data_IF_585634816333
#
_entry.id   IF_585634816333
#
_cell.length_a   1.000
_cell.length_b   1.000
_cell.length_c   1.000
_cell.angle_alpha   90.00
_cell.angle_beta   90.00
_cell.angle_gamma   90.00
#
_symmetry.space_group_name_H-M   'P 1'
#
loop_
_entity.id
_entity.type
_entity.pdbx_description
1 polymer ?
#
# COMPACT_ATOMS: atom_id res chain seq x y z
N UNK A 1 -18.90 0.14 -3.15
CA UNK A 1 -18.18 0.66 -4.51
C UNK A 1 -16.28 0.11 -4.52
N UNK A 2 -16.16 -0.73 -4.95
CA UNK A 2 -15.46 -1.36 -4.72
C UNK A 2 -14.04 -0.89 -6.45
N UNK A 3 -13.19 0.23 -5.82
CA UNK A 3 -12.58 0.81 -6.68
C UNK A 3 -11.49 -0.37 -6.88
N UNK A 4 -11.47 -0.94 -8.16
CA UNK A 4 -10.95 -1.82 -8.77
C UNK A 4 -9.69 -1.55 -9.41
N UNK A 5 -8.40 -1.16 -8.56
CA UNK A 5 -7.56 -0.47 -9.18
C UNK A 5 -6.58 -1.96 -9.14
N UNK A 6 -6.29 -2.14 -10.42
CA UNK A 6 -4.96 -3.23 -10.83
C UNK A 6 -3.77 -3.08 -10.46
N UNK A 7 -3.11 -1.74 -9.66
CA UNK A 7 -1.90 -1.16 -9.07
C UNK A 7 -1.97 -0.99 -7.57
N UNK A 8 -0.83 -1.70 -7.19
CA UNK A 8 -0.61 -0.86 -6.08
C UNK A 8 0.86 -0.31 -5.50
N UNK A 9 0.89 0.82 -4.78
CA UNK A 9 1.68 1.99 -3.91
C UNK A 9 2.67 0.80 -2.71
N UNK A 10 3.52 0.37 -3.31
CA UNK A 10 4.25 0.20 -2.27
C UNK A 10 5.18 1.07 -1.35
N UNK A 11 5.41 1.83 -0.09
CA UNK A 11 6.54 2.65 0.26
C UNK A 11 7.23 1.70 1.61
N UNK A 12 7.99 2.34 1.81
CA UNK A 12 9.12 2.03 2.59
C UNK A 12 10.12 1.53 2.34
N UNK A 13 10.28 0.94 1.12
CA UNK A 13 11.06 -0.54 0.68
C UNK A 13 12.46 -0.16 1.01
N UNK A 14 12.99 -0.98 1.23
CA UNK A 14 14.34 -0.83 1.62
C UNK A 14 15.34 -0.57 0.34
N UNK A 15 16.06 0.19 0.83
CA UNK A 15 17.12 0.95 -0.33
C UNK A 15 18.45 -0.54 -0.87
N UNK A 16 18.67 -1.22 0.01
CA UNK A 16 19.14 -2.34 -0.88
C UNK A 16 17.85 -3.35 -1.60
N UNK A 17 16.86 -3.36 -1.73
CA UNK A 17 16.25 -4.17 -2.53
C UNK A 17 16.31 -4.09 -3.90
N UNK A 18 16.28 -4.77 -4.75
CA UNK A 18 16.05 -4.56 -6.45
C UNK A 18 14.53 -5.10 -6.80
N UNK A 19 13.98 -4.03 -8.18
CA UNK A 19 13.36 -4.76 -8.63
C UNK A 19 12.33 -6.49 -8.74
N UNK A 20 13.58 -7.04 -9.19
CA UNK A 20 13.81 -8.54 -9.54
C UNK A 20 13.20 -9.07 -7.99
N UNK A 21 13.57 -8.36 -6.99
CA UNK A 21 13.52 -9.32 -5.52
C UNK A 21 11.53 -8.64 -5.43
N UNK A 22 11.06 -7.45 -5.43
CA UNK A 22 9.90 -7.07 -5.64
C UNK A 22 9.09 -7.64 -6.60
N UNK A 23 9.41 -7.69 -7.81
CA UNK A 23 8.55 -8.77 -8.97
C UNK A 23 8.89 -10.17 -8.11
N UNK A 24 9.72 -10.96 -7.78
CA UNK A 24 9.41 -12.16 -7.28
C UNK A 24 8.13 -12.38 -5.90
N UNK A 25 8.41 -11.17 -5.10
CA UNK A 25 7.65 -11.49 -4.18
C UNK A 25 6.03 -11.25 -4.39
N UNK A 26 5.82 -10.17 -5.28
CA UNK A 26 4.63 -9.79 -5.45
C UNK A 26 4.33 -10.84 -6.45
N UNK A 27 5.11 -12.11 -7.44
CA UNK A 27 4.40 -12.49 -7.94
C UNK A 27 4.18 -13.78 -7.29
N UNK A 28 4.83 -14.26 -6.66
CA UNK A 28 3.69 -15.11 -5.42
C UNK A 28 2.48 -14.92 -5.42
N UNK A 29 1.64 -13.69 -5.14
CA UNK A 29 0.75 -12.50 -4.71
C UNK A 29 0.00 -13.02 -6.20
N UNK A 30 0.40 -13.35 -6.90
CA UNK A 30 -0.16 -13.16 -8.85
C UNK A 30 0.66 -12.52 -9.64
N UNK A 31 -0.22 -12.72 -10.87
CA UNK A 31 0.46 -12.52 -12.04
C UNK A 31 0.54 -10.74 -12.04
N UNK A 32 2.51 -10.42 -12.33
CA UNK A 32 2.66 -8.33 -12.51
C UNK A 32 2.78 -8.69 -13.93
N UNK A 33 2.32 -7.89 -14.32
CA UNK A 33 2.21 -7.20 -15.55
C UNK A 33 2.89 -6.10 -16.08
N UNK A 34 3.94 -5.18 -14.77
CA UNK A 34 4.46 -4.03 -14.44
C UNK A 34 4.74 -4.05 -13.56
N UNK A 35 5.96 -3.81 -12.92
CA UNK A 35 6.61 -2.94 -12.11
C UNK A 35 7.68 -2.01 -12.30
N UNK A 36 6.99 -1.25 -11.67
CA UNK A 36 8.50 0.00 -11.72
C UNK A 36 8.77 0.70 -10.20
N UNK A 37 10.05 0.68 -10.03
CA UNK A 37 10.70 1.05 -8.62
C UNK A 37 11.30 2.78 -8.72
N UNK A 38 11.02 3.35 -8.00
CA UNK A 38 11.51 4.65 -8.10
C UNK A 38 11.93 4.98 -6.32
N UNK A 39 12.94 5.50 -6.02
CA UNK A 39 13.99 5.93 -7.17
C UNK A 39 14.58 4.72 -7.88
N UNK A 40 15.20 5.09 -9.17
CA UNK A 40 15.93 3.53 -9.68
C UNK A 40 17.61 3.41 -9.01
N UNK A 41 17.81 2.08 -9.01
CA UNK A 41 19.18 1.63 -8.26
C UNK A 41 20.20 2.57 -8.23
N UNK A 42 20.18 3.06 -9.34
CA UNK A 42 21.24 4.14 -10.46
C UNK A 42 21.40 5.56 -9.51
N UNK A 43 20.81 5.97 -8.37
CA UNK A 43 20.73 7.27 -8.06
C UNK A 43 21.41 7.44 -7.20
N UNK A 44 22.63 7.96 -7.24
CA UNK A 44 23.51 8.74 -6.16
C UNK A 44 22.78 9.42 -5.25
N UNK A 45 21.86 9.39 -5.01
CA UNK A 45 21.22 9.92 -3.47
C UNK A 45 21.36 8.78 -2.45
N UNK A 46 21.64 9.56 -1.04
CA UNK A 46 21.02 8.54 -0.05
C UNK A 46 19.90 8.30 -0.05
N UNK A 47 18.75 7.10 -0.52
CA UNK A 47 17.17 7.29 -0.38
C UNK A 47 17.43 6.67 0.68
N UNK A 48 16.69 7.09 1.87
CA UNK A 48 16.14 6.10 3.21
C UNK A 48 14.76 5.43 2.83
N UNK A 49 13.94 5.54 1.74
CA UNK A 49 13.22 4.57 1.27
C UNK A 49 12.78 4.82 0.16
N UNK A 50 12.52 3.34 -0.85
CA UNK A 50 12.42 3.40 -2.10
C UNK A 50 10.61 3.39 -2.41
N UNK A 51 10.20 3.27 -3.42
CA UNK A 51 8.40 3.47 -4.00
C UNK A 51 8.45 2.44 -4.89
N UNK A 52 7.67 1.73 -4.40
CA UNK A 52 7.90 0.26 -5.92
C UNK A 52 5.96 0.94 -6.49
N UNK A 53 6.06 0.52 -7.75
CA UNK A 53 4.26 0.49 -8.00
C UNK A 53 4.73 -0.95 -9.22
N UNK A 54 3.41 -1.33 -8.06
CA UNK A 54 3.07 -2.84 -9.43
C UNK A 54 2.00 -2.98 -9.83
N UNK A 55 1.70 -3.11 -10.72
CA UNK A 55 0.56 -3.73 -11.70
C UNK A 55 0.44 -4.96 -11.69
N UNK A 56 -0.94 -5.35 -11.53
CA UNK A 56 -1.20 -7.03 -11.60
C UNK A 56 -2.04 -7.19 -12.61
N UNK A 57 -1.94 -8.21 -12.93
CA UNK A 57 -3.34 -8.42 -14.36
C UNK A 57 -4.71 -8.96 -13.52
N UNK A 58 -4.98 -9.05 -12.55
CA UNK A 58 -6.10 -9.34 -11.72
C UNK A 58 -5.89 -8.19 -10.30
N UNK A 59 -7.52 -8.03 -10.20
CA UNK A 59 -7.81 -6.55 -8.90
C UNK A 59 -7.70 -7.76 -7.79
N UNK A 60 -7.90 -9.12 -7.60
CA UNK A 60 -7.47 -10.16 -6.06
C UNK A 60 -6.57 -9.97 -5.58
N UNK A 61 -5.03 -9.88 -6.51
CA UNK A 61 -4.22 -10.23 -6.08
C UNK A 61 -3.84 -8.53 -5.41
N UNK A 62 -4.51 -7.23 -5.93
CA UNK A 62 -4.44 -6.54 -4.94
C UNK A 62 -4.96 -6.20 -3.53
N UNK A 63 -5.77 -7.13 -3.25
CA UNK A 63 -6.45 -7.25 -1.82
C UNK A 63 -5.42 -7.78 -1.12
N UNK A 64 -4.50 -9.23 -1.74
CA UNK A 64 -3.80 -10.03 -1.08
C UNK A 64 -3.03 -9.57 -1.02
N UNK A 65 -2.29 -8.34 -1.65
CA UNK A 65 -1.15 -7.87 -1.85
C UNK A 65 -1.43 -6.69 -0.53
N UNK A 66 -2.33 -5.78 -0.04
CA UNK A 66 -2.22 -5.02 1.31
C UNK A 66 -1.68 -5.96 2.94
N UNK A 67 -2.06 -7.22 2.11
CA UNK A 67 -2.02 -7.84 3.90
C UNK A 67 -0.44 -8.25 3.84
N UNK A 68 0.48 -7.66 3.05
CA UNK A 68 1.96 -7.56 3.35
C UNK A 68 2.15 -5.99 3.71
N UNK A 69 1.35 -5.26 3.73
CA UNK A 69 1.50 -4.48 4.48
C UNK A 69 2.23 -4.78 6.26
N UNK A 70 3.19 -4.01 6.84
CA UNK A 70 4.17 -4.37 7.93
C UNK A 70 4.54 -5.78 7.88
N UNK A 71 5.04 -6.35 6.22
CA UNK A 71 5.62 -7.49 6.20
C UNK A 71 6.93 -7.08 6.10
N UNK A 72 7.80 -7.38 7.25
CA UNK A 72 9.26 -7.00 6.97
C UNK A 72 10.04 -7.62 5.85
N UNK A 73 10.81 -6.69 4.92
CA UNK A 73 11.56 -7.34 3.46
C UNK A 73 13.03 -6.87 3.84
N UNK A 74 13.49 -7.51 3.65
CA UNK A 74 15.42 -6.95 3.96
C UNK A 74 15.35 -6.89 5.15
N UNK A 75 14.77 -5.45 6.11
CA UNK A 75 15.13 -4.78 7.25
C UNK A 75 14.14 -3.87 7.26
N UNK A 76 13.09 -3.36 6.39
CA UNK A 76 12.51 -2.45 6.27
C UNK A 76 10.63 -3.26 6.34
N UNK A 77 9.69 -2.96 7.07
CA UNK A 77 8.51 -3.03 6.74
C UNK A 77 7.37 -2.62 5.91
N UNK A 78 7.22 -3.01 4.64
CA UNK A 78 6.82 -2.72 3.62
C UNK A 78 5.45 -2.14 4.05
N UNK A 79 4.96 -1.20 2.82
CA UNK A 79 3.67 -0.55 3.32
C UNK A 79 2.94 -0.49 2.29
N UNK A 80 1.60 -1.44 1.46
CA UNK A 80 1.19 -1.25 0.65
C UNK A 80 -0.32 -0.85 0.30
N UNK A 81 -0.53 0.12 -0.61
CA UNK A 81 -1.81 0.53 -0.82
C UNK A 81 -2.12 0.41 -2.14
N UNK A 82 -3.47 0.25 -2.29
CA UNK A 82 -4.08 -0.18 -3.90
C UNK A 82 -3.95 1.47 -3.91
N UNK A 83 -3.15 1.69 -5.49
CA UNK A 83 -3.33 2.87 -6.44
C UNK A 83 -3.95 2.96 -7.09
N UNK A 84 -5.65 3.96 -6.64
CA UNK A 84 -6.73 3.96 -7.15
C UNK A 84 -6.32 5.56 -7.77
N UNK A 85 -6.29 5.57 -9.25
CA UNK A 85 -6.46 6.91 -9.59
C UNK A 85 -7.90 7.44 -9.10
N UNK A 86 -7.74 8.09 -8.24
CA UNK A 86 -9.39 8.41 -7.23
C UNK A 86 -10.25 9.98 -8.29
N UNK A 87 -10.98 9.48 -9.19
CA UNK A 87 -12.03 10.10 -9.29
C UNK A 87 -12.90 10.68 -7.73
N UNK A 88 -12.20 11.00 -6.55
CA UNK A 88 -12.92 11.91 -5.52
C UNK A 88 -14.15 10.96 -4.94
N UNK A 89 -13.30 9.64 -3.68
CA UNK A 89 -14.10 9.15 -2.85
C UNK A 89 -12.98 8.33 -1.62
N UNK A 90 -12.37 8.81 -0.80
CA UNK A 90 -11.95 8.34 0.52
C UNK A 90 -11.74 9.28 1.13
N UNK A 91 -13.07 9.96 1.68
CA UNK A 91 -13.13 10.84 3.05
C UNK A 91 -13.27 9.73 3.94
N UNK A 92 -11.95 9.23 5.02
CA UNK A 92 -12.85 8.47 6.03
C UNK A 92 -13.81 8.84 7.12
N UNK A 93 -15.20 9.01 6.34
CA UNK A 93 -16.45 9.40 7.46
C UNK A 93 -17.15 8.32 7.36
N UNK A 94 -17.55 8.12 8.82
CA UNK A 94 -18.15 7.26 9.31
C UNK A 94 -17.93 6.11 9.89
N UNK A 95 -17.42 6.39 11.68
CA UNK A 95 -17.58 5.89 13.01
C UNK A 95 -17.05 6.41 13.94
N UNK A 96 -17.56 7.20 14.63
CA UNK A 96 -18.01 7.68 16.23
C UNK A 96 -19.47 7.69 16.17
N UNK A 97 -19.90 6.78 15.72
CA UNK A 97 -21.55 6.66 17.09
C UNK A 97 -21.90 7.50 18.42
N UNK A 98 -22.98 7.70 17.84
CA UNK A 98 -23.60 8.81 18.90
C UNK A 98 -23.65 8.24 20.36
N UNK A 99 -23.39 8.79 21.35
CA UNK A 99 -23.57 8.54 22.56
C UNK A 99 -24.54 10.35 23.56
N UNK A 100 -25.99 9.97 23.66
CA UNK A 100 -26.52 10.54 24.30
C UNK A 100 -25.70 11.18 25.89
N UNK A 101 -25.69 12.38 26.17
CA UNK A 101 -25.01 12.86 27.37
C UNK A 101 -25.79 12.67 28.64
N UNK A 102 -25.21 12.05 29.60
CA UNK A 102 -26.11 11.96 30.80
C UNK A 102 -26.27 12.92 31.62
N UNK A 103 -27.73 13.85 31.61
CA UNK A 103 -28.00 14.70 33.01
C UNK A 103 -27.72 14.28 34.17
N UNK A 104 -26.67 14.63 34.78
CA UNK A 104 -26.89 14.81 36.34
C UNK A 104 -27.30 15.79 37.01
N UNK A 105 -28.03 16.69 37.09
CA UNK A 105 -29.26 17.37 38.26
C UNK A 105 -28.22 17.00 39.53
N UNK A 106 -27.44 17.66 39.90
CA UNK A 106 -26.75 17.66 41.66
C UNK A 106 -27.16 18.99 42.73
N UNK A 107 -28.24 19.27 43.02
CA UNK A 107 -28.65 20.15 43.92
C UNK A 107 -27.79 21.66 44.05
#
# INVERSE_FOLDING_TARGET
>A
MNCTTNVVQVTNVSPSTTSEQMRMLFGFLGTIEELKLFPPDESPLPVTSRVCFVKFQESESVGVSQHLTNTVFVDRALIVVPFAEEGKSRAPSLMAESGPLPANRGL
#
